data_IF_655725138905
#
_entry.id   IF_655725138905
#
_cell.length_a   1.000
_cell.length_b   1.000
_cell.length_c   1.000
_cell.angle_alpha   90.00
_cell.angle_beta   90.00
_cell.angle_gamma   90.00
#
_symmetry.space_group_name_H-M   'P 1'
#
loop_
_entity.id
_entity.type
_entity.pdbx_description
1 polymer ?
#
# COMPACT_ATOMS: atom_id res chain seq x y z
N UNK A 1 -16.82 -2.52 -19.25
CA UNK A 1 -15.09 -2.14 -18.92
C UNK A 1 -14.55 -1.96 -17.28
N UNK A 2 -15.24 -1.31 -16.09
CA UNK A 2 -15.21 -1.31 -15.08
C UNK A 2 -14.48 -2.56 -14.77
N UNK A 3 -15.56 -3.17 -14.41
CA UNK A 3 -14.83 -5.06 -13.70
C UNK A 3 -13.74 -5.57 -14.53
N UNK A 4 -13.48 -5.48 -16.14
CA UNK A 4 -12.28 -6.46 -16.27
C UNK A 4 -11.17 -5.24 -15.98
N UNK A 5 -11.07 -4.01 -15.57
CA UNK A 5 -9.87 -3.29 -15.65
C UNK A 5 -9.77 -3.35 -14.10
N UNK A 6 -10.30 -3.21 -13.07
CA UNK A 6 -10.16 -3.58 -11.49
C UNK A 6 -9.89 -5.36 -11.68
N UNK A 7 -10.09 -6.32 -12.71
CA UNK A 7 -9.34 -7.46 -12.44
C UNK A 7 -7.85 -7.44 -12.97
N UNK A 8 -7.45 -6.32 -13.60
CA UNK A 8 -6.21 -6.13 -14.08
C UNK A 8 -5.56 -5.82 -13.20
N UNK A 9 -5.67 -4.67 -12.41
CA UNK A 9 -5.21 -3.66 -11.31
C UNK A 9 -5.07 -4.85 -10.07
N UNK A 10 -5.81 -5.65 -9.98
CA UNK A 10 -5.93 -7.07 -8.54
C UNK A 10 -4.91 -8.01 -9.23
N UNK A 11 -4.45 -8.17 -10.23
CA UNK A 11 -3.36 -8.85 -10.58
C UNK A 11 -2.36 -8.56 -10.48
N UNK A 12 -2.22 -7.04 -11.14
CA UNK A 12 -0.70 -6.30 -10.98
C UNK A 12 -0.33 -6.31 -9.94
N UNK A 13 -1.24 -5.86 -8.42
CA UNK A 13 -1.40 -6.41 -7.15
C UNK A 13 -0.84 -7.15 -6.76
N UNK A 14 -1.83 -8.22 -7.14
CA UNK A 14 -0.94 -9.86 -6.56
C UNK A 14 0.26 -10.17 -6.95
N UNK A 15 1.07 -10.13 -8.02
CA UNK A 15 1.83 -10.05 -8.73
C UNK A 15 3.10 -9.29 -7.63
N UNK A 16 2.94 -8.21 -7.30
CA UNK A 16 3.79 -7.40 -6.78
C UNK A 16 3.89 -8.11 -5.46
N UNK A 17 2.95 -7.99 -4.39
CA UNK A 17 2.52 -8.83 -3.19
C UNK A 17 3.41 -9.56 -3.40
N UNK A 18 3.47 -10.99 -4.13
CA UNK A 18 4.31 -12.32 -4.54
C UNK A 18 5.50 -11.73 -4.48
N UNK A 19 5.98 -10.73 -5.45
CA UNK A 19 7.40 -10.39 -5.67
C UNK A 19 7.92 -9.72 -3.74
N UNK A 20 7.45 -9.25 -3.36
CA UNK A 20 7.78 -8.89 -2.23
C UNK A 20 8.00 -9.73 -1.22
N UNK A 21 7.08 -10.57 -1.50
CA UNK A 21 7.14 -12.07 -0.14
C UNK A 21 7.97 -12.36 -0.50
N UNK A 22 8.20 -12.64 -1.66
CA UNK A 22 9.15 -13.78 -2.01
C UNK A 22 11.43 -12.59 -1.71
N UNK A 23 11.18 -11.75 -1.72
CA UNK A 23 12.16 -10.89 -0.99
C UNK A 23 12.37 -11.45 0.64
N UNK A 24 11.18 -11.37 0.96
CA UNK A 24 11.36 -11.36 2.51
C UNK A 24 11.81 -12.84 3.04
N UNK A 25 11.51 -13.81 2.21
CA UNK A 25 11.66 -15.21 2.40
C UNK A 25 12.70 -15.34 1.88
N UNK A 26 13.37 -14.92 0.80
CA UNK A 26 15.22 -14.66 0.65
C UNK A 26 15.79 -14.37 1.89
N UNK A 27 15.55 -13.23 2.14
CA UNK A 27 16.15 -12.65 3.36
C UNK A 27 15.84 -13.44 4.42
N UNK A 28 15.01 -13.75 4.92
CA UNK A 28 14.83 -15.27 6.20
C UNK A 28 15.40 -16.17 5.92
N UNK A 29 15.47 -16.90 4.61
CA UNK A 29 16.19 -18.00 4.37
C UNK A 29 18.23 -17.70 4.22
N UNK A 30 18.27 -16.51 4.15
CA UNK A 30 19.81 -15.58 4.35
C UNK A 30 20.05 -15.25 6.04
N UNK A 31 19.05 -15.80 6.98
CA UNK A 31 19.94 -14.98 8.45
C UNK A 31 19.45 -14.02 8.64
N UNK A 32 19.15 -13.47 7.52
CA UNK A 32 18.82 -11.42 7.35
C UNK A 32 17.55 -10.83 8.33
N UNK A 33 17.75 -10.65 9.81
CA UNK A 33 16.89 -9.79 10.18
C UNK A 33 15.30 -11.17 10.46
N UNK A 34 15.49 -11.90 10.42
CA UNK A 34 14.68 -13.35 10.79
C UNK A 34 13.04 -12.79 11.55
N UNK A 35 13.19 -12.70 12.16
CA UNK A 35 12.03 -12.02 13.35
C UNK A 35 10.97 -11.14 12.83
N UNK A 36 12.08 -9.67 12.49
CA UNK A 36 11.01 -8.97 11.44
C UNK A 36 10.46 -8.90 10.09
N UNK A 37 11.60 -10.17 9.20
CA UNK A 37 11.36 -10.43 7.80
C UNK A 37 9.79 -11.63 7.88
N UNK A 38 10.10 -12.23 9.59
CA UNK A 38 8.96 -13.38 8.82
C UNK A 38 7.44 -12.48 9.48
N UNK A 39 7.66 -11.33 10.20
CA UNK A 39 6.09 -10.95 10.82
C UNK A 39 6.01 -9.96 9.32
N UNK A 40 6.62 -9.80 8.25
CA UNK A 40 6.13 -9.02 7.44
C UNK A 40 5.69 -9.85 5.99
N UNK A 41 6.38 -11.44 5.77
CA UNK A 41 6.09 -12.48 5.31
C UNK A 41 4.39 -12.83 5.62
N UNK A 42 4.28 -13.00 7.00
CA UNK A 42 3.08 -13.45 7.31
C UNK A 42 2.08 -11.95 7.27
N UNK A 43 2.25 -11.01 7.33
CA UNK A 43 1.43 -10.64 6.84
C UNK A 43 1.09 -9.84 5.58
N UNK A 44 2.27 -10.37 4.35
CA UNK A 44 1.85 -10.31 3.42
C UNK A 44 0.99 -11.78 2.80
N UNK A 45 1.30 -13.26 3.21
CA UNK A 45 0.32 -14.22 2.95
C UNK A 45 -0.96 -13.90 3.49
N UNK A 46 -1.43 -13.38 4.66
CA UNK A 46 -2.75 -13.22 5.29
C UNK A 46 -3.20 -12.06 4.34
N UNK A 47 -2.47 -11.02 3.66
CA UNK A 47 -3.54 -9.95 2.74
C UNK A 47 -3.62 -10.92 1.48
N UNK A 48 -2.54 -11.66 0.87
CA UNK A 48 -2.80 -12.50 -0.16
C UNK A 48 -4.44 -13.24 -0.12
N UNK A 49 -4.50 -14.16 1.05
CA UNK A 49 -5.43 -15.36 1.66
C UNK A 49 -6.62 -14.58 1.35
N UNK A 50 -6.70 -13.48 2.42
CA UNK A 50 -8.37 -12.37 2.07
C UNK A 50 -8.83 -11.86 1.36
N UNK A 51 -7.82 -11.24 0.20
CA UNK A 51 -7.74 -10.89 -1.73
C UNK A 51 -8.56 -11.74 -2.42
N UNK A 52 -7.80 -13.33 -1.63
CA UNK A 52 -7.88 -14.68 -2.57
C UNK A 52 -9.87 -14.45 -2.01
N UNK A 53 -10.08 -14.85 -0.74
CA UNK A 53 -11.37 -15.20 -0.24
C UNK A 53 -12.39 -14.28 -0.94
N UNK A 54 -12.18 -12.79 -0.70
CA UNK A 54 -12.94 -11.88 -1.37
C UNK A 54 -13.14 -11.90 -2.64
N UNK A 55 -12.06 -12.34 -3.44
CA UNK A 55 -12.96 -12.76 -5.06
C UNK A 55 -12.95 -13.76 -4.89
N UNK A 56 -13.37 -15.05 -4.32
CA UNK A 56 -14.41 -16.04 -4.32
C UNK A 56 -15.68 -15.34 -3.68
N UNK A 57 -15.76 -14.49 -3.26
CA UNK A 57 -16.89 -13.93 -2.76
C UNK A 57 -17.61 -13.02 -3.26
N UNK A 58 -17.18 -12.82 -4.35
CA UNK A 58 -17.36 -11.86 -5.61
C UNK A 58 -17.45 -10.04 -4.85
N UNK A 59 -16.87 -10.00 -3.90
CA UNK A 59 -16.31 -8.67 -3.47
C UNK A 59 -15.60 -7.92 -3.58
N UNK A 60 -15.66 -7.51 -4.49
CA UNK A 60 -14.72 -6.71 -6.09
C UNK A 60 -14.20 -5.75 -5.00
N UNK A 61 -14.43 -4.48 -4.24
CA UNK A 61 -14.64 -3.37 -3.44
C UNK A 61 -13.90 -4.13 -2.70
N UNK A 62 -13.97 -4.60 -1.87
CA UNK A 62 -13.37 -5.27 -0.79
C UNK A 62 -11.73 -5.90 -1.10
N UNK A 63 -11.34 -6.24 -1.77
CA UNK A 63 -10.23 -6.80 -2.89
C UNK A 63 -9.54 -5.20 -2.48
N UNK A 64 -10.17 -4.07 -2.53
CA UNK A 64 -9.13 -2.61 -3.12
C UNK A 64 -8.86 -2.48 -1.80
N UNK A 65 -9.70 -2.53 -0.72
CA UNK A 65 -9.58 -2.00 0.68
C UNK A 65 -8.47 -3.02 1.49
N UNK A 66 -8.14 -4.33 1.14
CA UNK A 66 -7.63 -5.11 1.57
C UNK A 66 -6.16 -5.03 1.31
N UNK A 67 -5.76 -4.94 -0.05
CA UNK A 67 -4.69 -4.32 -0.43
C UNK A 67 -4.06 -2.77 0.18
N UNK A 68 -5.04 -1.93 0.31
CA UNK A 68 -4.41 -1.12 0.66
C UNK A 68 -4.20 -1.00 2.59
N UNK A 69 -5.40 -1.55 3.32
CA UNK A 69 -4.33 -1.87 4.42
C UNK A 69 -3.25 -2.72 5.04
N UNK A 70 -3.03 -3.84 3.31
CA UNK A 70 -1.99 -4.46 3.47
C UNK A 70 -0.57 -3.54 3.45
N UNK A 71 -0.49 -2.88 2.27
CA UNK A 71 0.55 -2.03 2.51
C UNK A 71 0.65 -1.08 3.34
N UNK A 72 -0.30 -0.92 4.17
CA UNK A 72 -0.20 0.52 4.92
C UNK A 72 0.91 -0.54 6.30
N UNK A 73 -0.26 -2.07 6.30
CA UNK A 73 0.42 -2.84 8.03
C UNK A 73 2.18 -2.49 6.98
N UNK A 74 2.29 -3.05 6.23
CA UNK A 74 4.02 -3.18 5.55
C UNK A 74 4.70 -2.17 5.99
N UNK A 75 4.40 -0.76 5.72
CA UNK A 75 4.88 0.70 5.86
C UNK A 75 4.95 0.75 7.43
N UNK A 76 3.81 0.39 8.17
CA UNK A 76 4.00 0.23 9.62
C UNK A 76 5.43 -0.53 9.99
N UNK A 77 5.91 -1.67 9.54
CA UNK A 77 6.15 -2.92 9.62
C UNK A 77 7.67 -2.19 9.32
N UNK A 78 8.05 -1.52 8.88
CA UNK A 78 9.38 -0.85 7.87
C UNK A 78 10.05 0.26 9.28
N UNK A 79 9.01 0.26 10.29
CA UNK A 79 9.79 1.45 11.14
C UNK A 79 11.46 1.35 11.53
N UNK A 80 11.95 0.59 10.99
CA UNK A 80 13.63 0.33 11.33
C UNK A 80 14.21 0.61 10.23
N UNK A 81 13.42 1.20 9.23
CA UNK A 81 14.02 1.37 7.83
C UNK A 81 13.17 2.27 6.93
N UNK A 82 13.09 3.64 7.09
CA UNK A 82 12.20 4.59 6.59
C UNK A 82 12.07 4.77 5.47
N UNK A 83 13.58 4.61 4.72
CA UNK A 83 13.11 4.66 2.87
C UNK A 83 12.45 3.24 2.12
N UNK A 84 12.54 2.15 2.92
CA UNK A 84 11.49 1.12 2.76
C UNK A 84 9.88 1.33 3.12
N UNK A 85 10.26 1.99 4.07
CA UNK A 85 8.46 2.80 4.78
C UNK A 85 7.49 3.78 3.77
N UNK A 86 8.58 4.29 3.55
CA UNK A 86 7.89 5.22 2.36
C UNK A 86 7.88 4.74 0.87
N UNK A 87 8.81 3.89 0.93
CA UNK A 87 7.94 3.29 -0.62
C UNK A 87 6.99 2.31 -0.75
N UNK A 88 6.80 1.92 0.51
CA UNK A 88 4.98 1.21 0.44
C UNK A 88 4.17 2.04 0.48
N UNK A 89 4.02 3.03 1.16
CA UNK A 89 2.65 4.08 0.95
C UNK A 89 3.09 4.52 -0.20
N UNK A 90 4.12 5.10 -0.71
CA UNK A 90 4.16 6.07 -2.06
C UNK A 90 3.31 4.18 -3.04
N UNK A 91 3.51 3.03 -3.24
CA UNK A 91 3.17 1.92 -3.41
C UNK A 91 1.24 1.96 -3.18
N UNK A 92 1.09 2.48 -2.60
CA UNK A 92 -0.25 2.13 -1.91
C UNK A 92 -1.12 3.38 -2.82
N UNK A 93 -0.42 4.98 -2.98
CA UNK A 93 -1.46 5.81 -2.96
C UNK A 93 -1.39 5.26 -4.75
N UNK A 94 -0.17 5.15 -5.70
CA UNK A 94 -0.17 4.80 -6.98
C UNK A 94 -0.80 3.66 -7.15
N UNK A 95 -1.06 2.59 -6.58
CA UNK A 95 -1.57 1.64 -7.20
C UNK A 95 -3.68 1.76 -6.94
N UNK A 96 -3.84 2.75 -5.48
CA UNK A 96 -4.94 3.25 -5.38
C UNK A 96 -5.72 4.43 -6.70
N UNK A 97 -5.09 4.87 -6.72
CA UNK A 97 -5.00 5.75 -8.09
C UNK A 97 -5.12 5.00 -9.41
N UNK A 98 -4.84 3.99 -9.76
CA UNK A 98 -4.66 3.19 -10.89
C UNK A 98 -6.58 2.58 -11.06
N UNK A 99 -6.86 2.61 -9.93
CA UNK A 99 -8.60 2.33 -9.81
C UNK A 99 -9.36 3.29 -10.53
N UNK A 100 -8.99 4.55 -10.99
CA UNK A 100 -9.75 5.88 -11.31
C UNK A 100 -10.66 6.09 -10.02
N UNK A 101 -11.09 4.99 -9.14
CA UNK A 101 -12.14 5.68 -7.69
C UNK A 101 -11.49 6.38 -6.73
N UNK A 102 -12.26 8.04 -7.12
CA UNK A 102 -11.99 9.19 -6.12
C UNK A 102 -12.64 8.45 -4.70
N UNK A 103 -13.27 8.36 -4.70
CA UNK A 103 -13.67 7.45 -2.72
C UNK A 103 -12.60 6.68 -2.46
N UNK A 104 -12.43 5.66 -3.45
CA UNK A 104 -11.32 5.11 -2.92
C UNK A 104 -10.02 5.62 -2.41
N UNK A 105 -9.61 6.46 -3.10
CA UNK A 105 -8.14 7.38 -3.33
C UNK A 105 -8.55 8.23 -1.81
N UNK A 106 -9.27 8.63 -1.55
CA UNK A 106 -9.48 9.71 -0.54
C UNK A 106 -9.47 9.02 0.48
N UNK A 107 -10.00 7.65 0.72
CA UNK A 107 -9.85 6.73 2.17
C UNK A 107 -8.13 6.07 2.51
N UNK A 108 -7.61 5.97 0.95
CA UNK A 108 -6.51 5.85 1.17
C UNK A 108 -5.72 6.78 1.36
N UNK A 109 -5.48 7.50 1.18
CA UNK A 109 -5.12 9.46 1.53
C UNK A 109 -5.23 9.14 2.96
N UNK A 110 -6.39 8.86 3.68
CA UNK A 110 -6.46 8.99 5.01
C UNK A 110 -5.52 7.84 5.71
N UNK A 111 -6.09 6.57 5.13
CA UNK A 111 -4.69 5.60 5.94
C UNK A 111 -3.31 5.86 5.61
N UNK A 112 -2.91 5.70 4.60
CA UNK A 112 -1.63 6.66 4.43
C UNK A 112 -1.30 7.44 5.26
N UNK A 113 -1.83 8.30 6.19
CA UNK A 113 -1.59 9.60 6.94
C UNK A 113 -1.25 8.86 8.15
N UNK A 114 -2.74 7.92 8.45
CA UNK A 114 -2.50 6.87 9.58
C UNK A 114 -1.12 6.78 9.75
N UNK A 115 -1.15 5.59 8.59
CA UNK A 115 0.45 4.76 8.79
C UNK A 115 1.41 5.52 9.39
N UNK A 116 1.95 6.36 8.40
CA UNK A 116 3.18 7.29 8.50
C UNK A 116 2.80 7.65 9.91
N UNK A 117 2.09 8.63 10.68
CA UNK A 117 1.63 9.24 11.84
C UNK A 117 2.22 7.86 12.98
N UNK A 118 1.54 6.66 12.60
CA UNK A 118 1.88 5.69 13.36
C UNK A 118 2.87 5.08 13.46
N UNK A 119 4.08 5.10 12.03
CA UNK A 119 5.04 4.60 12.26
C UNK A 119 6.23 5.58 12.48
N UNK A 120 5.90 7.02 12.39
CA UNK A 120 6.80 7.58 12.94
C UNK A 120 6.71 7.76 14.48
N UNK A 121 5.76 7.60 14.88
CA UNK A 121 5.72 7.33 16.59
C UNK A 121 6.93 6.17 17.37
N UNK A 122 6.71 5.24 16.56
CA UNK A 122 7.21 4.13 16.90
C UNK A 122 8.67 3.85 16.44
N UNK A 123 9.14 4.42 15.62
CA UNK A 123 10.40 4.63 14.85
C UNK A 123 11.44 5.54 15.77
N UNK A 124 12.42 5.07 15.94
CA UNK A 124 13.28 5.68 16.74
C UNK A 124 14.23 6.73 16.21
N UNK A 125 13.85 6.96 15.13
CA UNK A 125 14.71 8.39 14.25
C UNK A 125 14.06 9.55 13.71
N UNK A 126 13.96 9.97 15.48
CA UNK A 126 12.99 11.68 15.35
C UNK A 126 13.52 12.74 14.55
N UNK A 127 14.40 12.61 13.43
CA UNK A 127 14.22 14.05 12.54
C UNK A 127 13.30 14.59 12.32
N UNK A 128 13.00 15.39 12.94
CA UNK A 128 11.14 16.02 12.83
C UNK A 128 11.33 16.94 11.57
N UNK A 129 12.32 17.38 11.20
CA UNK A 129 11.63 17.79 9.64
C UNK A 129 11.92 16.99 8.27
N UNK A 130 12.57 15.79 8.81
CA UNK A 130 12.41 15.08 7.63
C UNK A 130 10.88 14.36 7.96
N UNK A 131 10.13 14.12 9.03
CA UNK A 131 9.19 13.90 9.23
C UNK A 131 7.55 14.88 8.48
N UNK A 132 8.46 16.33 8.18
CA UNK A 132 7.16 17.09 8.09
C UNK A 132 7.37 16.88 5.95
N UNK A 133 8.46 16.90 5.85
CA UNK A 133 9.23 17.04 4.39
C UNK A 133 8.44 15.57 3.94
N UNK A 134 8.29 14.53 4.73
CA UNK A 134 8.09 12.91 4.01
C UNK A 134 6.05 12.86 4.11
N UNK A 135 5.48 13.94 5.46
CA UNK A 135 3.96 13.68 5.53
C UNK A 135 3.59 14.76 4.00
N UNK A 136 4.66 16.83 3.50
CA UNK A 136 4.06 16.82 2.62
C UNK A 136 4.09 16.27 1.34
N UNK A 137 5.32 15.73 0.94
CA UNK A 137 5.19 15.09 -0.13
C UNK A 137 4.52 13.78 -0.55
N UNK A 138 4.14 13.18 0.28
CA UNK A 138 3.03 12.28 0.03
C UNK A 138 1.67 12.42 0.08
N UNK A 139 1.41 14.13 0.59
CA UNK A 139 0.07 14.78 0.42
C UNK A 139 0.17 15.34 -0.74
N UNK A 140 1.33 16.00 -1.06
CA UNK A 140 1.03 16.17 -2.89
C UNK A 140 1.22 15.62 -3.71
N UNK A 141 1.79 14.31 -3.69
CA UNK A 141 1.86 13.32 -4.83
C UNK A 141 0.13 12.85 -4.46
N UNK A 142 -0.55 12.98 -3.85
CA UNK A 142 -1.83 11.92 -3.23
C UNK A 142 -2.73 13.21 -4.30
N UNK A 143 -2.31 14.05 -4.42
CA UNK A 143 -3.07 15.80 -4.87
C UNK A 143 -3.25 15.64 -5.72
N UNK A 144 -1.53 15.63 -6.70
CA UNK A 144 -1.56 14.89 -8.49
C UNK A 144 -2.37 13.42 -8.54
N UNK A 145 -2.53 13.15 -7.68
CA UNK A 145 -2.89 11.41 -8.46
C UNK A 145 -4.36 11.63 -8.26
N UNK A 146 -4.86 12.37 -7.45
CA UNK A 146 -6.37 12.59 -7.48
C UNK A 146 -7.09 13.27 -8.17
N UNK A 147 -5.97 14.64 -8.66
CA UNK A 147 -6.59 15.33 -9.99
C UNK A 147 -6.80 14.35 -11.23
N UNK A 148 -5.62 13.72 -11.95
CA UNK A 148 -5.23 12.56 -12.50
C UNK A 148 -6.59 11.55 -12.63
N UNK A 149 -6.59 11.21 -11.44
CA UNK A 149 -8.06 10.52 -11.51
C UNK A 149 -9.32 11.47 -11.79
N UNK A 150 -9.53 12.50 -11.27
CA UNK A 150 -10.63 13.09 -11.48
C UNK A 150 -10.62 13.31 -13.39
N UNK A 151 -9.64 13.74 -13.74
CA UNK A 151 -9.64 14.29 -15.06
C UNK A 151 -10.16 13.00 -15.98
N UNK A 152 -9.56 12.45 -15.73
CA UNK A 152 -9.57 10.38 -16.55
C UNK A 152 -11.43 10.19 -16.39
N UNK A 153 -12.35 10.53 -15.17
CA UNK A 153 -13.54 10.27 -14.76
C UNK A 153 -14.52 11.05 -15.73
N UNK A 154 -13.91 12.75 -15.85
CA UNK A 154 -14.27 13.65 -16.89
C UNK A 154 -14.03 13.22 -18.38
N UNK A 155 -13.30 12.59 -18.84
CA UNK A 155 -12.92 12.08 -20.28
C UNK A 155 -14.00 11.17 -20.03
N UNK A 156 -14.40 9.90 -19.49
CA UNK A 156 -14.77 9.01 -19.58
C UNK A 156 -16.38 8.85 -19.59
N UNK A 157 -17.11 10.41 -19.36
CA UNK A 157 -18.18 10.57 -19.46
C UNK A 157 -18.64 11.23 -20.62
#
# INVERSE_FOLDING_TARGET
>A
MVKEHDKRVNRIILITMLIIWAIHMVYILRGYYVWINSIRAITISVVIALALILGKLKLARGIRYCYSVGFMLLAISYYDNMKLGIWMIVFSIVIASMYFDKRFLKVDIVLVNIAEITRQCISLEKESLTVVACIGGINLLALVLYNVAKWSDEFSN
#
